data_IF_945757303451
#
_entry.id   IF_945757303451
#
_cell.length_a   1.000
_cell.length_b   1.000
_cell.length_c   1.000
_cell.angle_alpha   90.00
_cell.angle_beta   90.00
_cell.angle_gamma   90.00
#
_symmetry.space_group_name_H-M   'P 1'
#
loop_
_entity.id
_entity.type
_entity.pdbx_description
1 polymer ?
#
# COMPACT_ATOMS: atom_id res chain seq x y z
N UNK A 1 -20.37 -22.82 29.27
CA UNK A 1 -20.62 -22.23 28.26
C UNK A 1 -19.19 -21.63 28.16
N UNK A 2 -18.35 -21.93 26.90
CA UNK A 2 -16.74 -21.62 26.92
C UNK A 2 -16.66 -20.28 27.10
N UNK A 3 -15.79 -19.31 26.85
CA UNK A 3 -15.60 -17.79 26.15
C UNK A 3 -15.46 -17.57 24.66
N UNK A 4 -14.60 -19.06 24.29
CA UNK A 4 -15.15 -18.84 23.02
C UNK A 4 -15.71 -19.43 22.55
N UNK A 5 -17.14 -20.65 22.99
CA UNK A 5 -18.20 -20.63 22.32
C UNK A 5 -18.95 -18.76 22.27
N UNK A 6 -18.74 -18.30 23.39
CA UNK A 6 -19.34 -17.39 23.38
C UNK A 6 -19.26 -16.07 22.12
N UNK A 7 -17.76 -16.02 21.99
CA UNK A 7 -17.44 -15.38 20.81
C UNK A 7 -17.57 -16.03 19.24
N UNK A 8 -17.66 -17.09 19.57
CA UNK A 8 -18.13 -17.74 18.30
C UNK A 8 -19.59 -17.41 17.44
N UNK A 9 -20.58 -17.87 18.73
CA UNK A 9 -21.85 -17.68 18.56
C UNK A 9 -22.43 -16.02 18.11
N UNK A 10 -21.30 -15.03 18.80
CA UNK A 10 -21.19 -13.66 18.56
C UNK A 10 -20.62 -13.15 16.90
N UNK A 11 -20.21 -13.96 16.23
CA UNK A 11 -19.09 -13.84 15.39
C UNK A 11 -20.38 -12.10 14.33
N UNK A 12 -19.43 -11.82 13.79
CA UNK A 12 -20.16 -11.12 12.14
C UNK A 12 -18.75 -10.71 11.62
N UNK A 13 -19.31 -10.63 9.89
CA UNK A 13 -18.46 -10.23 8.98
C UNK A 13 -17.41 -8.77 9.92
N UNK A 14 -16.41 -9.33 10.05
CA UNK A 14 -15.00 -8.19 10.27
C UNK A 14 -13.82 -8.59 9.61
N UNK A 15 -13.53 -9.51 8.87
CA UNK A 15 -12.25 -9.90 7.82
C UNK A 15 -12.93 -9.84 6.76
N UNK A 16 -12.61 -8.91 5.68
CA UNK A 16 -12.90 -8.83 4.37
C UNK A 16 -11.75 -9.39 3.27
N UNK A 17 -11.91 -10.09 2.41
CA UNK A 17 -10.71 -10.98 1.99
C UNK A 17 -11.15 -10.66 0.10
N UNK A 18 -10.04 -10.72 -0.45
CA UNK A 18 -10.30 -11.08 -2.06
C UNK A 18 -9.24 -11.38 -3.06
N UNK A 19 -9.76 -12.39 -3.42
CA UNK A 19 -8.27 -12.80 -4.50
C UNK A 19 -9.12 -13.15 -6.03
N UNK A 20 -7.78 -12.81 -6.95
CA UNK A 20 -7.97 -12.92 -8.29
C UNK A 20 -8.47 -14.43 -8.63
N UNK A 21 -7.75 -15.29 -8.02
CA UNK A 21 -7.96 -17.07 -8.52
C UNK A 21 -9.32 -17.09 -7.32
N UNK A 22 -10.12 -18.10 -8.12
CA UNK A 22 -11.52 -18.48 -7.50
C UNK A 22 -11.19 -19.60 -6.73
N UNK A 23 -10.10 -20.70 -6.92
CA UNK A 23 -9.57 -21.70 -6.30
C UNK A 23 -9.22 -20.97 -5.02
N UNK A 24 -8.57 -19.99 -5.04
CA UNK A 24 -7.85 -19.68 -3.68
C UNK A 24 -9.11 -19.09 -2.39
N UNK A 25 -9.89 -18.66 -3.16
CA UNK A 25 -11.20 -17.90 -2.37
C UNK A 25 -11.90 -19.36 -1.95
N UNK A 26 -12.21 -20.10 -2.81
CA UNK A 26 -12.86 -21.71 -2.50
C UNK A 26 -12.26 -22.18 -0.96
N UNK A 27 -10.48 -22.32 -1.45
CA UNK A 27 -10.09 -23.17 -0.48
C UNK A 27 -10.14 -22.42 0.85
N UNK A 28 -9.90 -21.49 1.01
CA UNK A 28 -10.57 -20.29 1.69
C UNK A 28 -11.24 -19.72 2.93
N UNK A 29 -12.67 -20.29 1.94
CA UNK A 29 -13.79 -20.86 2.27
C UNK A 29 -14.03 -22.22 2.78
N UNK A 30 -13.19 -22.82 2.58
CA UNK A 30 -13.61 -24.85 3.43
C UNK A 30 -12.60 -24.57 4.68
N UNK A 31 -11.15 -23.75 4.22
CA UNK A 31 -10.83 -23.84 5.40
C UNK A 31 -11.40 -22.81 6.90
N UNK A 32 -12.16 -21.48 6.40
CA UNK A 32 -12.44 -21.17 7.47
C UNK A 32 -13.60 -21.43 7.81
N UNK A 33 -14.47 -22.73 7.23
CA UNK A 33 -15.45 -23.70 7.78
C UNK A 33 -14.81 -24.59 8.67
N UNK A 34 -13.73 -25.00 8.16
CA UNK A 34 -13.32 -26.76 8.95
C UNK A 34 -13.06 -25.24 10.25
N UNK A 35 -12.46 -24.30 10.44
CA UNK A 35 -11.96 -23.62 11.80
C UNK A 35 -13.17 -22.86 12.20
N UNK A 36 -14.61 -23.30 11.93
CA UNK A 36 -15.79 -22.57 12.41
C UNK A 36 -15.58 -21.00 12.97
N UNK A 37 -15.10 -20.52 11.82
CA UNK A 37 -14.87 -19.17 11.56
C UNK A 37 -15.60 -18.37 10.40
N UNK A 38 -16.13 -19.19 9.97
CA UNK A 38 -16.95 -18.48 8.15
C UNK A 38 -17.66 -17.59 8.78
N UNK A 39 -18.54 -17.26 9.11
CA UNK A 39 -19.27 -15.94 9.86
C UNK A 39 -18.70 -14.75 10.44
N UNK A 40 -17.55 -14.97 10.22
CA UNK A 40 -16.61 -14.11 10.87
C UNK A 40 -15.81 -13.18 9.51
N UNK A 41 -16.04 -13.82 8.46
CA UNK A 41 -15.16 -13.50 6.89
C UNK A 41 -16.23 -13.21 6.02
N UNK A 42 -16.11 -12.60 5.17
CA UNK A 42 -16.42 -11.99 3.70
C UNK A 42 -15.24 -12.39 2.56
N UNK A 43 -15.28 -12.82 1.73
CA UNK A 43 -14.38 -13.45 0.26
C UNK A 43 -14.85 -13.63 -0.74
N UNK A 44 -14.26 -12.64 -1.55
CA UNK A 44 -14.69 -12.29 -2.97
C UNK A 44 -13.86 -12.61 -3.62
N UNK A 45 -14.03 -13.30 -5.57
CA UNK A 45 -13.40 -13.46 -6.15
C UNK A 45 -13.25 -11.82 -7.12
N UNK A 46 -12.13 -11.41 -6.93
CA UNK A 46 -11.74 -10.14 -7.25
C UNK A 46 -10.95 -9.48 -7.83
N UNK A 47 -10.77 -8.50 -8.61
CA UNK A 47 -9.01 -8.23 -9.28
C UNK A 47 -8.74 -6.89 -8.47
N UNK A 48 -7.93 -6.67 -7.57
CA UNK A 48 -7.71 -6.01 -6.91
C UNK A 48 -7.39 -4.23 -7.57
N UNK A 49 -7.61 -4.44 -8.41
CA UNK A 49 -7.54 -2.89 -9.45
C UNK A 49 -8.97 -2.49 -9.38
N UNK A 50 -10.10 -3.61 -8.50
CA UNK A 50 -11.58 -3.62 -8.09
C UNK A 50 -11.93 -3.08 -6.94
N UNK A 51 -10.77 -2.83 -6.16
CA UNK A 51 -10.85 -3.09 -4.87
C UNK A 51 -12.10 -1.60 -4.31
N UNK A 52 -12.82 -2.13 -3.38
CA UNK A 52 -13.42 -1.27 -2.63
C UNK A 52 -13.35 -1.57 -1.27
N UNK A 53 -13.65 -0.40 -0.25
CA UNK A 53 -13.80 -0.67 0.87
C UNK A 53 -14.88 -1.42 1.38
N UNK A 54 -14.87 -1.81 2.21
CA UNK A 54 -16.67 -2.79 2.87
C UNK A 54 -17.41 -1.90 3.08
N UNK A 55 -18.79 -2.11 2.65
CA UNK A 55 -20.13 -1.22 2.88
C UNK A 55 -20.15 -1.07 4.52
N UNK A 56 -20.29 0.10 5.05
CA UNK A 56 -20.43 0.58 5.80
C UNK A 56 -19.00 0.78 7.32
N UNK A 57 -18.02 0.13 6.60
CA UNK A 57 -16.88 0.17 7.48
C UNK A 57 -15.88 1.77 6.95
N UNK A 58 -15.61 2.52 7.89
CA UNK A 58 -15.04 3.92 7.98
C UNK A 58 -13.89 3.76 8.35
N UNK A 59 -13.09 2.38 8.67
CA UNK A 59 -11.49 2.58 9.02
C UNK A 59 -11.36 0.93 9.25
N UNK A 60 -10.12 0.63 9.14
CA UNK A 60 -9.37 -0.96 9.17
C UNK A 60 -8.28 -0.60 9.27
N UNK A 61 -7.62 -1.78 9.28
CA UNK A 61 -6.49 -2.38 8.40
C UNK A 61 -6.29 -3.44 7.28
N UNK A 62 -5.56 -2.52 6.26
CA UNK A 62 -5.37 -3.89 5.57
C UNK A 62 -4.32 -4.27 4.94
N UNK A 63 -4.04 -5.83 5.00
CA UNK A 63 -2.69 -6.62 4.28
C UNK A 63 -2.49 -7.10 3.52
N UNK A 64 -1.62 -7.02 2.55
CA UNK A 64 -1.67 -7.62 1.42
C UNK A 64 -0.26 -8.45 1.21
N UNK A 65 -0.27 -9.54 0.26
CA UNK A 65 1.04 -9.98 0.49
C UNK A 65 1.22 -10.43 -1.72
N UNK A 66 1.77 -9.63 -1.85
CA UNK A 66 1.44 -9.50 -3.76
C UNK A 66 2.40 -10.55 -3.97
N UNK A 67 2.80 -11.34 -5.22
CA UNK A 67 3.53 -12.13 -5.65
C UNK A 67 4.33 -11.36 -5.91
N UNK A 68 5.81 -12.00 -6.09
CA UNK A 68 7.44 -11.37 -5.53
C UNK A 68 8.58 -12.20 -5.96
N UNK A 69 8.37 -13.75 -6.00
CA UNK A 69 9.13 -15.09 -6.71
C UNK A 69 9.19 -14.91 -8.29
N UNK A 70 10.06 -15.63 -8.57
CA UNK A 70 10.54 -16.21 -9.74
C UNK A 70 9.84 -17.26 -10.50
N UNK A 71 8.27 -17.40 -9.61
CA UNK A 71 7.68 -18.30 -10.38
C UNK A 71 6.24 -17.51 -10.04
N UNK A 72 5.79 -16.60 -9.38
CA UNK A 72 5.27 -16.20 -10.61
C UNK A 72 5.51 -14.21 -11.03
N UNK A 73 6.56 -14.33 -11.15
CA UNK A 73 6.76 -12.99 -11.99
C UNK A 73 6.43 -11.74 -11.56
N UNK A 74 7.66 -11.14 -10.42
CA UNK A 74 7.48 -10.03 -9.75
C UNK A 74 6.98 -8.56 -10.92
N UNK A 75 5.50 -8.22 -11.03
CA UNK A 75 5.54 -7.20 -12.12
C UNK A 75 5.12 -5.94 -10.85
N UNK A 76 6.11 -4.91 -11.27
CA UNK A 76 6.00 -3.73 -10.80
C UNK A 76 4.75 -2.70 -11.57
N UNK A 77 4.10 -3.42 -12.42
CA UNK A 77 2.95 -2.95 -12.70
C UNK A 77 1.66 -3.21 -11.53
N UNK A 78 1.79 -4.92 -11.56
CA UNK A 78 0.96 -4.86 -10.15
C UNK A 78 0.89 -4.44 -8.29
N UNK A 79 2.47 -3.81 -8.59
CA UNK A 79 2.23 -3.02 -7.52
C UNK A 79 1.69 -1.79 -7.22
N UNK A 80 2.10 -1.30 -8.50
CA UNK A 80 1.03 0.13 -9.09
C UNK A 80 0.12 -0.12 -8.47
N UNK A 81 -0.63 -0.65 -9.65
CA UNK A 81 -2.41 -0.82 -9.22
C UNK A 81 -2.74 -1.08 -7.83
N UNK A 82 -2.00 -2.09 -6.95
CA UNK A 82 -2.14 -2.30 -5.91
C UNK A 82 -1.72 -1.22 -5.12
N UNK A 83 -1.05 -0.36 -5.17
CA UNK A 83 -1.02 1.12 -4.17
C UNK A 83 -2.24 1.74 -5.04
N UNK A 84 -2.58 2.18 -5.93
CA UNK A 84 -3.77 3.32 -6.39
C UNK A 84 -4.57 2.51 -6.11
N UNK A 85 -5.14 1.43 -6.00
CA UNK A 85 -6.70 0.60 -5.36
C UNK A 85 -6.35 0.79 -3.98
N UNK A 86 -5.36 0.83 -3.33
CA UNK A 86 -5.26 0.93 -1.82
C UNK A 86 -5.74 2.39 -1.61
N UNK A 87 -5.14 3.34 -2.34
CA UNK A 87 -5.47 4.92 -1.89
C UNK A 87 -6.74 5.16 -2.29
N UNK A 88 -7.53 4.36 -3.18
CA UNK A 88 -8.45 4.81 -3.64
C UNK A 88 -9.67 4.24 -2.76
N UNK A 89 -9.18 2.95 -2.48
CA UNK A 89 -10.80 2.20 -1.96
C UNK A 89 -10.50 2.51 0.05
N UNK A 90 -8.83 2.87 0.18
CA UNK A 90 -9.06 2.77 2.03
C UNK A 90 -7.95 3.63 2.21
N UNK A 91 -8.25 4.99 1.98
CA UNK A 91 -7.30 6.14 2.06
C UNK A 91 -6.86 6.20 3.52
N UNK A 92 -7.59 6.23 4.48
CA UNK A 92 -7.67 6.68 5.76
C UNK A 92 -7.11 5.58 6.74
N UNK A 93 -7.01 4.17 6.34
CA UNK A 93 -7.14 3.38 6.54
C UNK A 93 -5.38 2.29 6.96
N UNK A 94 -5.06 2.13 8.20
CA UNK A 94 -3.56 1.52 8.22
C UNK A 94 -3.41 0.19 7.02
N UNK A 95 -1.80 0.60 6.37
CA UNK A 95 -2.13 -0.59 5.38
C UNK A 95 -0.37 -1.10 5.81
N UNK A 96 -0.71 -2.59 5.50
CA UNK A 96 0.75 -3.52 5.93
C UNK A 96 1.10 -4.43 4.52
N UNK A 97 2.15 -4.26 3.60
CA UNK A 97 2.35 -4.67 2.57
C UNK A 97 4.00 -5.47 2.98
N UNK A 98 3.76 -6.80 2.55
CA UNK A 98 4.90 -7.69 2.43
C UNK A 98 5.41 -7.79 0.51
N UNK A 99 6.57 -6.78 0.64
CA UNK A 99 7.06 -7.08 -0.93
C UNK A 99 7.95 -7.64 -1.35
N UNK A 100 8.57 -8.06 -2.05
CA UNK A 100 9.68 -8.83 -2.23
C UNK A 100 10.90 -8.06 -2.44
N UNK A 101 11.20 -6.73 -2.18
CA UNK A 101 12.40 -6.20 -2.23
C UNK A 101 12.00 -4.67 -2.04
N UNK A 102 13.14 -3.59 -1.66
CA UNK A 102 12.78 -2.33 -1.86
C UNK A 102 12.09 -1.72 -3.24
N UNK A 103 12.18 -2.29 -4.45
CA UNK A 103 11.70 -1.45 -5.72
C UNK A 103 10.75 -2.25 -5.88
N UNK A 104 10.02 -3.04 -5.59
CA UNK A 104 8.52 -3.53 -6.05
C UNK A 104 7.78 -3.17 -4.58
N UNK A 105 8.20 -2.50 -3.55
CA UNK A 105 7.50 -1.71 -2.41
C UNK A 105 7.38 -0.41 -2.62
N UNK A 106 8.97 0.03 -3.06
CA UNK A 106 8.48 1.53 -4.33
C UNK A 106 7.81 2.05 -5.33
N UNK A 107 7.35 0.84 -5.91
CA UNK A 107 6.55 0.82 -7.14
C UNK A 107 5.32 0.67 -6.59
N UNK A 108 4.65 0.60 -5.59
CA UNK A 108 3.57 1.15 -5.18
C UNK A 108 2.85 2.20 -4.80
N UNK A 109 4.54 3.20 -5.04
CA UNK A 109 4.09 4.34 -4.66
C UNK A 109 3.49 4.78 -3.64
N UNK A 110 3.38 4.21 -2.35
CA UNK A 110 3.21 3.94 -1.08
C UNK A 110 4.06 5.09 -0.45
N UNK A 111 3.51 5.59 0.70
CA UNK A 111 4.64 6.31 1.62
C UNK A 111 4.51 5.27 3.02
N UNK A 112 5.43 4.53 2.87
CA UNK A 112 5.51 3.86 4.25
C UNK A 112 5.94 5.00 5.21
N UNK A 113 5.18 4.80 6.99
CA UNK A 113 5.43 5.38 7.76
C UNK A 113 6.93 4.31 8.51
N UNK A 114 6.48 3.14 8.40
CA UNK A 114 7.95 2.11 8.83
C UNK A 114 7.92 1.05 7.43
N UNK A 115 9.07 0.62 8.04
CA UNK A 115 9.45 -0.75 6.96
C UNK A 115 10.67 -1.40 7.88
N UNK A 116 10.51 -2.74 7.65
CA UNK A 116 10.87 -3.34 8.44
C UNK A 116 11.81 -4.29 7.25
N UNK A 117 12.79 -5.28 7.62
CA UNK A 117 13.70 -6.49 6.65
C UNK A 117 13.11 -7.31 7.14
N UNK A 118 12.15 -8.35 6.39
CA UNK A 118 12.02 -9.69 7.02
C UNK A 118 11.90 -10.66 6.14
N UNK A 119 12.28 -11.70 6.67
CA UNK A 119 12.22 -13.08 5.87
C UNK A 119 11.18 -14.07 5.83
N UNK A 120 10.94 -14.31 4.26
CA UNK A 120 9.70 -15.61 3.79
C UNK A 120 10.16 -17.02 3.71
N UNK A 121 10.75 -17.31 4.65
CA UNK A 121 11.78 -18.86 4.06
C UNK A 121 13.08 -18.13 3.72
N UNK A 122 13.73 -18.33 2.49
CA UNK A 122 15.04 -18.33 2.21
C UNK A 122 15.41 -16.54 1.80
N UNK A 123 14.05 -16.10 1.27
CA UNK A 123 13.61 -14.96 0.54
C UNK A 123 13.77 -13.59 1.57
N UNK A 124 14.68 -12.57 0.98
CA UNK A 124 14.93 -11.70 1.72
C UNK A 124 13.96 -10.82 1.72
N UNK A 125 12.76 -9.65 2.61
CA UNK A 125 11.64 -9.30 1.70
C UNK A 125 11.45 -7.80 2.72
N UNK A 126 11.05 -7.08 1.77
CA UNK A 126 10.53 -5.34 2.71
C UNK A 126 8.92 -5.46 3.20
N UNK A 127 8.76 -5.60 4.48
CA UNK A 127 7.42 -5.13 5.16
C UNK A 127 7.68 -3.56 5.26
N UNK A 128 6.23 -2.86 4.72
CA UNK A 128 6.08 -1.50 4.33
C UNK A 128 4.92 -1.56 5.11
N UNK A 129 4.91 -0.07 6.07
CA UNK A 129 3.58 0.04 7.21
C UNK A 129 2.91 1.28 6.73
N UNK A 130 1.97 1.48 6.21
CA UNK A 130 1.72 2.92 5.91
C UNK A 130 0.25 3.06 6.65
N UNK A 131 0.25 3.97 7.56
CA UNK A 131 -0.27 4.98 8.47
C UNK A 131 -0.55 6.54 8.39
N UNK A 132 -1.46 6.74 7.71
CA UNK A 132 -2.22 6.06 6.72
C UNK A 132 -1.94 5.66 5.65
N UNK A 133 -2.91 5.00 4.90
CA UNK A 133 -2.42 4.77 3.35
C UNK A 133 -2.27 5.71 2.55
N UNK A 134 -3.12 6.52 2.37
CA UNK A 134 -3.08 8.00 1.98
C UNK A 134 -2.53 9.16 2.59
N UNK A 135 -1.57 9.37 3.22
CA UNK A 135 -1.50 10.13 3.99
C UNK A 135 -2.08 11.81 3.66
N UNK A 136 -2.96 12.71 3.76
CA UNK A 136 -3.90 14.00 3.50
C UNK A 136 -2.56 14.84 2.66
N UNK A 137 -2.61 15.58 1.72
CA UNK A 137 -1.88 16.00 0.87
C UNK A 137 -1.09 16.98 1.74
N UNK A 138 0.07 17.06 2.04
CA UNK A 138 0.74 18.38 2.80
C UNK A 138 0.16 19.92 2.45
N UNK A 139 -0.51 20.41 3.09
CA UNK A 139 -0.34 21.70 2.74
C UNK A 139 0.92 22.49 2.25
N UNK A 140 0.95 22.55 1.35
CA UNK A 140 1.87 23.73 0.89
C UNK A 140 2.71 24.95 2.63
N UNK A 141 4.14 24.46 2.31
CA UNK A 141 4.22 25.59 3.77
C UNK A 141 4.66 26.78 3.24
N UNK A 142 3.35 27.31 4.00
CA UNK A 142 3.45 28.78 3.89
C UNK A 142 4.89 29.75 3.17
N UNK A 143 4.78 30.52 2.63
CA UNK A 143 5.84 30.94 1.89
C UNK A 143 6.91 31.70 3.35
N UNK A 144 7.77 30.86 3.84
CA UNK A 144 8.81 31.44 4.26
C UNK A 144 9.51 32.98 3.97
N UNK A 145 9.45 33.60 4.66
CA UNK A 145 10.60 34.72 4.26
C UNK A 145 11.83 34.31 4.47
N UNK A 146 12.37 34.31 3.24
CA UNK A 146 14.07 33.73 2.91
C UNK A 146 14.88 35.16 3.94
N UNK A 147 15.39 34.73 4.60
CA UNK A 147 16.45 35.53 5.48
C UNK A 147 17.36 35.81 4.36
N UNK A 148 18.43 37.14 4.56
CA UNK A 148 18.96 37.90 3.33
C UNK A 148 19.85 36.61 2.58
N UNK A 149 20.74 35.95 3.58
CA UNK A 149 21.55 34.52 2.81
C UNK A 149 20.81 33.81 1.98
N UNK A 150 19.57 33.60 2.50
CA UNK A 150 18.84 32.02 1.78
C UNK A 150 18.66 33.17 0.61
N UNK A 151 17.94 34.35 0.46
CA UNK A 151 17.30 34.76 -0.31
C UNK A 151 18.67 34.83 -1.53
N UNK A 152 20.04 35.19 -1.47
CA UNK A 152 21.48 35.22 -2.47
C UNK A 152 21.54 34.08 -2.98
N UNK A 153 21.47 32.62 -1.90
CA UNK A 153 21.19 31.11 -2.41
C UNK A 153 20.21 31.14 -3.49
N UNK A 154 18.96 31.47 -2.91
CA UNK A 154 18.18 31.02 -4.07
C UNK A 154 18.04 31.77 -5.30
N UNK A 155 18.81 33.43 -5.00
CA UNK A 155 18.85 33.90 -6.52
C UNK A 155 20.25 32.88 -7.26
N UNK A 156 20.94 32.69 -7.12
CA UNK A 156 22.04 32.00 -7.87
C UNK A 156 21.30 30.85 -8.45
N UNK A 157 20.64 29.93 -7.56
CA UNK A 157 20.19 28.60 -8.17
C UNK A 157 19.25 29.15 -9.20
N UNK A 158 18.21 29.82 -9.19
CA UNK A 158 17.62 30.56 -10.15
C UNK A 158 18.31 30.47 -11.20
N UNK A 159 19.56 31.94 -10.81
CA UNK A 159 20.20 31.92 -12.54
C UNK A 159 21.32 30.93 -12.87
N UNK A 160 21.58 29.61 -12.42
CA UNK A 160 22.28 28.46 -12.47
C UNK A 160 21.38 28.11 -13.56
N UNK A 161 20.26 27.76 -12.85
CA UNK A 161 18.65 27.04 -13.84
C UNK A 161 18.79 27.61 -15.07
N UNK A 162 18.69 28.79 -15.39
CA UNK A 162 18.12 29.37 -16.39
C UNK A 162 19.51 29.39 -17.64
N UNK A 163 20.98 29.01 -16.86
CA UNK A 163 22.08 29.00 -17.60
C UNK A 163 22.24 27.60 -18.42
N UNK A 164 21.47 26.51 -17.16
CA UNK A 164 21.51 25.10 -17.62
C UNK A 164 20.06 24.44 -18.82
N UNK A 165 19.64 25.64 -18.23
CA UNK A 165 18.24 25.48 -19.54
C UNK A 165 18.80 26.59 -20.86
N UNK A 166 19.26 27.65 -20.78
CA UNK A 166 19.58 28.07 -22.27
C UNK A 166 21.17 26.76 -22.73
N UNK A 167 22.16 26.34 -21.73
CA UNK A 167 22.75 25.00 -22.14
C UNK A 167 22.06 24.08 -23.14
N UNK A 168 21.11 23.18 -22.35
CA UNK A 168 20.08 22.55 -22.80
C UNK A 168 19.62 22.27 -24.01
N UNK A 169 19.25 23.54 -24.32
CA UNK A 169 18.36 24.17 -25.27
C UNK A 169 19.86 24.50 -26.71
N UNK A 170 20.76 24.86 -26.52
CA UNK A 170 21.65 25.24 -27.26
C UNK A 170 22.18 23.54 -27.68
N UNK A 171 22.76 22.44 -27.25
CA UNK A 171 22.80 21.18 -27.27
C UNK A 171 22.05 20.12 -27.87
N UNK A 172 20.48 21.10 -27.92
CA UNK A 172 19.30 19.75 -28.75
C UNK A 172 19.05 18.48 -27.51
N UNK A 173 19.60 18.89 -26.12
CA UNK A 173 19.07 17.61 -24.85
C UNK A 173 17.80 18.00 -24.36
#
# INVERSE_FOLDING_TARGET
>A
ETRAEAGLAALKPVFFGSDLDPLAIAGARENAEAAGVAAALQLDVRDVAALQAPAGVTGGSVGCNPPYDARLAADPTLYRTLGEALRRAVPDWRGSLLCGDDDLAFATGLRATKKYRMFNGALECALIVCDPVAPPAREPAAPRELGEGAQMVANRLRKNLQKLKKWREREGI
#
